data_IF_506075585227
#
_entry.id   IF_506075585227
#
_cell.length_a   1.000
_cell.length_b   1.000
_cell.length_c   1.000
_cell.angle_alpha   90.00
_cell.angle_beta   90.00
_cell.angle_gamma   90.00
#
_symmetry.space_group_name_H-M   'P 1'
#
loop_
_entity.id
_entity.type
_entity.pdbx_description
1 polymer ?
#
# COMPACT_ATOMS: atom_id res chain seq x y z
N UNK A 1 -51.18 -11.13 -21.88
CA UNK A 1 -50.69 -9.74 -20.95
C UNK A 1 -50.33 -10.75 -19.64
N UNK A 2 -48.87 -11.52 -19.94
CA UNK A 2 -49.02 -12.17 -18.10
C UNK A 2 -46.54 -11.86 -17.93
N UNK A 3 -46.36 -10.94 -18.08
CA UNK A 3 -44.78 -10.65 -18.42
C UNK A 3 -44.71 -10.00 -16.93
N UNK A 4 -45.42 -9.50 -15.89
CA UNK A 4 -45.15 -8.71 -14.93
C UNK A 4 -44.90 -10.10 -13.55
N UNK A 5 -45.43 -11.20 -13.60
CA UNK A 5 -45.63 -11.92 -12.35
C UNK A 5 -43.67 -12.12 -12.24
N UNK A 6 -43.41 -13.09 -13.67
CA UNK A 6 -41.93 -13.11 -13.58
C UNK A 6 -40.87 -12.86 -13.03
N UNK A 7 -41.21 -11.13 -13.36
CA UNK A 7 -39.91 -10.38 -12.50
C UNK A 7 -39.90 -10.25 -10.66
N UNK A 8 -41.37 -10.48 -10.34
CA UNK A 8 -41.30 -10.14 -8.88
C UNK A 8 -41.02 -11.21 -8.31
N UNK A 9 -41.19 -12.43 -8.56
CA UNK A 9 -40.77 -13.89 -7.69
C UNK A 9 -39.12 -13.82 -8.02
N UNK A 10 -38.41 -13.14 -8.83
CA UNK A 10 -37.09 -13.05 -8.61
C UNK A 10 -36.21 -12.32 -8.25
N UNK A 11 -36.64 -11.20 -7.65
CA UNK A 11 -36.50 -10.08 -7.25
C UNK A 11 -35.45 -9.95 -5.86
N UNK A 12 -36.17 -10.80 -4.85
CA UNK A 12 -35.79 -11.40 -3.75
C UNK A 12 -34.38 -11.79 -3.80
N UNK A 13 -34.35 -12.54 -4.80
CA UNK A 13 -33.29 -14.07 -5.11
C UNK A 13 -32.21 -13.17 -5.37
N UNK A 14 -32.34 -11.83 -6.52
CA UNK A 14 -31.86 -11.03 -7.02
C UNK A 14 -31.17 -10.13 -6.19
N UNK A 15 -31.96 -9.96 -5.07
CA UNK A 15 -31.29 -8.64 -4.58
C UNK A 15 -30.49 -9.43 -2.93
N UNK A 16 -30.83 -10.63 -2.50
CA UNK A 16 -30.06 -11.61 -1.99
C UNK A 16 -28.59 -12.12 -2.90
N UNK A 17 -28.56 -12.05 -4.18
CA UNK A 17 -27.08 -12.54 -4.83
C UNK A 17 -26.67 -11.09 -4.52
N UNK A 18 -27.13 -9.94 -4.99
CA UNK A 18 -26.52 -8.47 -5.19
C UNK A 18 -25.74 -8.26 -3.63
N UNK A 19 -26.21 -8.55 -2.20
CA UNK A 19 -25.98 -9.20 -1.12
C UNK A 19 -24.62 -9.52 -1.15
N UNK A 20 -24.33 -10.98 -1.46
CA UNK A 20 -23.64 -11.76 -1.42
C UNK A 20 -22.31 -11.20 -2.58
N UNK A 21 -22.48 -10.36 -3.48
CA UNK A 21 -21.57 -10.23 -3.94
C UNK A 21 -20.92 -8.65 -3.30
N UNK A 22 -20.32 -8.90 -2.69
CA UNK A 22 -19.56 -8.20 -1.71
C UNK A 22 -18.61 -7.41 -2.45
N UNK A 23 -18.46 -5.81 -2.54
CA UNK A 23 -17.64 -5.30 -3.10
C UNK A 23 -16.35 -5.64 -2.26
N UNK A 24 -15.31 -6.49 -3.05
CA UNK A 24 -14.61 -6.39 -3.12
C UNK A 24 -13.18 -5.61 -3.74
N UNK A 25 -12.34 -4.77 -2.86
CA UNK A 25 -11.50 -4.02 -3.36
C UNK A 25 -10.24 -4.94 -3.73
N UNK A 26 -9.64 -4.90 -4.72
CA UNK A 26 -8.26 -6.00 -4.55
C UNK A 26 -7.02 -5.34 -4.18
N UNK A 27 -6.90 -3.92 -3.72
CA UNK A 27 -5.69 -3.37 -3.50
C UNK A 27 -6.26 -2.09 -2.49
N UNK A 28 -6.30 -1.79 -1.34
CA UNK A 28 -6.23 -0.64 -0.23
C UNK A 28 -4.57 -0.02 0.25
N UNK A 29 -4.70 0.83 -0.45
CA UNK A 29 -3.36 1.61 -0.22
C UNK A 29 -3.51 2.82 0.47
N UNK A 30 -2.37 3.17 1.55
CA UNK A 30 -2.34 4.62 2.19
C UNK A 30 -0.91 5.44 1.63
N UNK A 31 -0.78 6.75 1.91
CA UNK A 31 0.24 7.51 2.30
C UNK A 31 0.61 7.55 3.70
N UNK A 32 1.94 7.17 3.61
CA UNK A 32 2.22 7.25 5.38
C UNK A 32 3.68 8.51 5.64
N UNK A 33 2.72 9.52 5.60
CA UNK A 33 3.48 10.61 6.31
C UNK A 33 3.99 10.41 7.73
N UNK A 34 5.00 11.26 7.88
CA UNK A 34 5.75 11.40 9.23
C UNK A 34 5.84 12.47 9.70
N UNK A 35 5.80 13.69 9.49
CA UNK A 35 5.09 14.97 9.98
C UNK A 35 4.37 15.54 11.06
N UNK A 36 4.69 14.89 12.13
CA UNK A 36 3.44 14.99 13.61
C UNK A 36 4.20 15.36 14.60
N UNK A 37 3.55 15.65 15.30
CA UNK A 37 3.83 16.72 16.62
C UNK A 37 4.26 15.39 17.39
N UNK A 38 3.40 14.51 17.35
CA UNK A 38 3.53 12.89 17.91
C UNK A 38 3.27 11.68 17.66
N UNK A 39 4.37 11.53 16.27
CA UNK A 39 4.68 9.90 15.73
C UNK A 39 4.76 9.15 16.49
N UNK A 40 3.80 8.13 15.67
CA UNK A 40 3.76 6.57 16.62
C UNK A 40 5.23 5.71 16.08
N UNK A 41 5.51 5.24 16.88
CA UNK A 41 6.80 4.45 16.57
C UNK A 41 6.41 3.19 14.80
N UNK A 42 7.20 3.24 14.30
CA UNK A 42 7.16 2.34 12.81
C UNK A 42 6.33 1.15 13.34
N UNK A 43 7.21 0.11 14.14
CA UNK A 43 5.85 -1.09 14.14
C UNK A 43 4.30 -1.10 14.99
N UNK A 44 4.25 -0.02 15.71
CA UNK A 44 2.93 0.40 15.89
C UNK A 44 2.15 1.07 14.65
N UNK A 45 2.52 1.60 13.65
CA UNK A 45 2.19 2.26 12.65
C UNK A 45 1.54 0.84 11.38
N UNK A 46 2.81 -0.16 11.27
CA UNK A 46 3.02 -1.42 10.80
C UNK A 46 1.51 -2.26 11.39
N UNK A 47 1.66 -2.14 12.53
CA UNK A 47 0.33 -3.49 12.72
C UNK A 47 -1.17 -2.51 12.76
N UNK A 48 -0.80 -1.21 12.99
CA UNK A 48 -2.50 -0.53 12.32
C UNK A 48 -2.81 -0.94 10.80
N UNK A 49 -1.63 -0.66 10.04
CA UNK A 49 -1.84 -1.20 8.76
C UNK A 49 -2.33 -2.37 8.43
N UNK A 50 -1.94 -3.28 8.88
CA UNK A 50 -2.42 -4.91 8.95
C UNK A 50 -3.97 -5.05 9.88
N UNK A 51 -3.98 -4.41 10.97
CA UNK A 51 -5.52 -4.53 11.77
C UNK A 51 -6.30 -4.07 10.98
N UNK A 52 -6.09 -2.82 10.03
CA UNK A 52 -7.21 -2.06 9.24
C UNK A 52 -7.44 -3.30 7.58
N UNK A 53 -6.60 -3.93 7.51
CA UNK A 53 -6.45 -4.83 6.18
C UNK A 53 -6.03 -3.94 5.17
N UNK A 54 -4.71 -2.85 5.50
CA UNK A 54 -3.94 -1.81 4.44
C UNK A 54 -3.22 -3.00 3.78
N UNK A 55 -2.74 -3.14 2.53
CA UNK A 55 -1.46 -4.08 2.12
C UNK A 55 -0.78 -3.56 1.05
N UNK A 56 -0.89 -2.12 0.54
CA UNK A 56 0.06 -1.21 0.31
C UNK A 56 0.57 -0.16 0.51
N UNK A 57 1.62 0.89 0.93
CA UNK A 57 1.68 1.96 1.80
C UNK A 57 3.07 2.62 0.69
N UNK A 58 2.30 4.12 0.84
CA UNK A 58 3.49 4.78 -0.19
C UNK A 58 3.98 5.73 1.10
N UNK A 59 5.49 5.64 0.52
CA UNK A 59 6.79 6.43 1.69
C UNK A 59 7.26 7.58 0.36
N UNK A 60 7.76 8.89 1.07
CA UNK A 60 8.18 9.67 0.75
C UNK A 60 9.94 10.31 0.67
N UNK A 61 10.05 8.92 1.58
CA UNK A 61 11.64 8.92 1.72
C UNK A 61 12.39 7.35 2.24
N UNK A 62 13.04 6.56 2.14
CA UNK A 62 13.75 5.64 2.78
C UNK A 62 14.23 5.62 4.12
N UNK A 63 13.43 5.73 5.19
CA UNK A 63 13.90 5.97 6.37
C UNK A 63 14.25 4.23 6.33
N UNK A 64 14.98 4.23 7.49
CA UNK A 64 15.72 2.95 7.92
C UNK A 64 14.94 2.51 8.78
N UNK A 65 14.37 2.76 10.12
CA UNK A 65 13.43 2.15 10.95
C UNK A 65 12.22 2.10 10.37
N UNK A 66 11.56 2.81 9.51
CA UNK A 66 10.38 2.37 8.45
C UNK A 66 10.51 1.15 7.30
N UNK A 67 11.71 1.50 7.31
CA UNK A 67 11.85 0.35 5.80
C UNK A 67 11.93 -1.24 6.72
N UNK A 68 12.81 -1.17 8.00
CA UNK A 68 13.08 -2.58 8.49
C UNK A 68 11.83 -2.95 9.86
N UNK A 69 11.05 -1.69 9.59
CA UNK A 69 9.23 -2.91 10.07
C UNK A 69 8.44 -2.97 9.11
N UNK A 70 8.82 -2.15 7.89
CA UNK A 70 7.96 -2.98 7.22
C UNK A 70 8.40 -4.43 6.63
N UNK A 71 10.02 -4.59 6.74
CA UNK A 71 10.22 -6.04 6.18
C UNK A 71 9.73 -7.43 6.46
N UNK A 72 9.68 -8.28 5.80
CA UNK A 72 8.70 -9.68 6.12
C UNK A 72 6.92 -9.31 6.64
N UNK A 73 6.86 -8.17 6.26
CA UNK A 73 4.94 -8.12 6.48
C UNK A 73 4.12 -8.20 5.90
N UNK A 74 4.66 -8.25 4.06
CA UNK A 74 3.57 -8.74 2.82
C UNK A 74 3.13 -7.12 2.30
N UNK A 75 3.11 -6.41 3.06
CA UNK A 75 2.88 -5.07 2.39
C UNK A 75 3.26 -4.47 1.97
N UNK A 76 3.02 -3.84 0.21
CA UNK A 76 3.55 -3.60 -0.71
C UNK A 76 4.57 -1.68 -0.29
N UNK A 77 5.62 -1.39 -0.78
CA UNK A 77 5.60 -0.43 -0.94
C UNK A 77 6.56 0.47 -1.50
N UNK A 78 5.80 1.09 -2.05
CA UNK A 78 6.37 2.69 -2.91
C UNK A 78 7.01 3.71 -2.26
N UNK A 79 8.16 3.60 -2.72
CA UNK A 79 9.30 4.70 -2.05
C UNK A 79 9.89 5.97 -2.96
N UNK A 80 9.42 7.38 -2.59
CA UNK A 80 9.92 8.07 -3.32
C UNK A 80 11.10 8.59 -3.33
N UNK A 81 11.41 8.81 -4.03
CA UNK A 81 12.77 9.79 -4.46
C UNK A 81 12.84 11.50 -3.63
N UNK A 82 12.83 11.65 -2.51
CA UNK A 82 12.76 13.04 -1.52
C UNK A 82 13.35 14.24 -2.71
N UNK A 83 12.02 15.30 -2.46
CA UNK A 83 12.31 16.51 -3.46
C UNK A 83 13.60 17.12 -3.49
N UNK A 84 13.99 17.26 -2.15
CA UNK A 84 15.63 17.94 -2.03
C UNK A 84 16.80 17.09 -3.08
N UNK A 85 16.84 16.07 -3.00
CA UNK A 85 17.59 14.90 -3.92
C UNK A 85 17.16 15.37 -5.40
N UNK A 86 15.75 15.57 -5.58
CA UNK A 86 15.33 14.97 -7.12
C UNK A 86 15.80 15.04 -7.94
N UNK A 87 16.50 16.01 -8.33
CA UNK A 87 17.01 17.15 -9.58
C UNK A 87 18.43 16.41 -10.05
N UNK A 88 19.34 15.83 -8.36
CA UNK A 88 20.36 15.61 -8.71
C UNK A 88 19.94 14.17 -9.21
N UNK A 89 19.09 13.11 -8.66
CA UNK A 89 18.76 12.07 -9.28
C UNK A 89 18.33 11.65 -10.62
N UNK A 90 17.63 12.84 -10.59
CA UNK A 90 17.07 12.20 -12.42
C UNK A 90 17.85 13.09 -13.19
N UNK A 91 19.00 13.64 -12.82
CA UNK A 91 20.01 14.41 -13.97
C UNK A 91 21.24 13.52 -14.35
N UNK A 92 21.23 12.36 -13.50
CA UNK A 92 22.22 11.71 -13.64
C UNK A 92 21.93 10.23 -13.02
N UNK A 93 22.71 9.14 -14.07
CA UNK A 93 22.16 7.64 -13.66
C UNK A 93 23.00 7.28 -12.74
N UNK A 94 24.37 7.71 -12.18
CA UNK A 94 25.24 6.96 -11.41
C UNK A 94 24.50 7.48 -9.75
N UNK A 95 24.15 8.74 -9.84
CA UNK A 95 23.06 9.36 -9.01
C UNK A 95 22.26 8.73 -8.64
N UNK A 96 21.19 8.40 -9.31
CA UNK A 96 20.02 7.56 -9.29
C UNK A 96 20.15 5.91 -9.04
N UNK A 97 21.62 5.65 -9.54
CA UNK A 97 22.07 4.00 -9.27
C UNK A 97 22.41 4.02 -7.88
N UNK A 98 23.10 4.97 -6.89
CA UNK A 98 23.26 4.67 -6.32
C UNK A 98 22.69 4.95 -4.69
N UNK A 99 21.54 6.46 -5.14
CA UNK A 99 20.24 6.22 -4.24
C UNK A 99 19.61 4.98 -4.14
N UNK A 100 19.61 4.13 -5.53
CA UNK A 100 18.82 2.67 -5.27
C UNK A 100 19.61 1.89 -4.22
N UNK A 101 20.49 2.07 -4.51
CA UNK A 101 21.92 0.70 -3.92
C UNK A 101 21.92 0.59 -2.47
N UNK A 102 21.94 2.32 -2.20
CA UNK A 102 22.15 2.74 -0.45
C UNK A 102 20.66 2.82 0.10
N UNK A 103 19.29 3.16 -0.77
CA UNK A 103 18.37 3.31 -0.38
C UNK A 103 17.50 2.04 -0.34
N UNK A 104 17.24 0.91 -1.36
CA UNK A 104 16.23 -0.16 -1.64
C UNK A 104 16.69 -1.70 -1.51
N UNK A 105 17.87 -1.41 -1.99
CA UNK A 105 18.66 -2.42 -2.47
C UNK A 105 18.89 -3.65 -1.34
N UNK A 106 19.22 -3.18 0.07
CA UNK A 106 19.00 -3.51 1.29
C UNK A 106 18.08 -4.62 1.70
N UNK A 107 17.00 -4.13 1.47
CA UNK A 107 15.71 -4.34 1.84
C UNK A 107 14.93 -5.63 0.25
N UNK A 108 15.70 -5.62 -0.28
CA UNK A 108 15.02 -6.69 -1.24
C UNK A 108 15.23 -8.29 -1.44
N UNK A 109 15.53 -8.60 -0.15
CA UNK A 109 16.23 -10.09 0.13
C UNK A 109 14.71 -11.04 0.00
N UNK A 110 14.62 -12.07 0.01
CA UNK A 110 13.40 -12.99 0.54
C UNK A 110 13.04 -12.90 1.79
N UNK A 111 11.61 -12.35 2.07
CA UNK A 111 11.33 -11.84 3.66
C UNK A 111 11.48 -10.68 3.91
N UNK A 112 12.60 -9.87 2.88
CA UNK A 112 12.40 -8.18 2.93
C UNK A 112 11.10 -7.67 2.43
N UNK A 113 11.40 -6.41 1.85
CA UNK A 113 10.32 -5.68 1.74
C UNK A 113 9.86 -5.72 0.00
N UNK A 114 8.83 -5.55 -0.08
CA UNK A 114 8.01 -5.54 -1.31
C UNK A 114 7.50 -4.38 -1.98
N UNK A 115 8.94 -4.00 -2.83
CA UNK A 115 9.10 -2.76 -3.12
C UNK A 115 8.96 -2.45 -4.88
#
# INVERSE_FOLDING_TARGET
FSTGKMTRQWLPLLLALSVLVGIYVDALGVNWGRTASHPLPPETVVQLLKDNGITEVKLFDAVEAVMRALAGTGIQVIVSVPNNILATVAGDYNQAKKWVDDNLVGYTFKGGIEI
#
